data_IF_109900774297
#
_entry.id   IF_109900774297
#
_cell.length_a   1.000
_cell.length_b   1.000
_cell.length_c   1.000
_cell.angle_alpha   90.00
_cell.angle_beta   90.00
_cell.angle_gamma   90.00
#
_symmetry.space_group_name_H-M   'P 1'
#
loop_
_entity.id
_entity.type
_entity.pdbx_description
1 polymer ?
#
# COMPACT_ATOMS: atom_id res chain seq x y z
N UNK A 1 34.68 17.36 -2.48
CA UNK A 1 33.44 17.24 -0.97
C UNK A 1 33.07 15.68 -0.45
N UNK A 2 32.91 15.98 0.45
CA UNK A 2 32.34 14.59 1.02
C UNK A 2 31.03 14.22 0.54
N UNK A 3 30.34 13.05 0.48
CA UNK A 3 29.11 12.58 0.04
C UNK A 3 28.17 13.32 0.83
N UNK A 4 26.82 12.85 0.98
CA UNK A 4 25.90 12.68 1.80
C UNK A 4 26.33 11.58 2.98
N UNK A 5 26.72 10.18 2.18
CA UNK A 5 26.66 9.33 2.93
C UNK A 5 27.60 9.40 4.46
N UNK A 6 29.16 9.83 3.53
CA UNK A 6 29.97 10.28 4.41
C UNK A 6 29.82 11.02 5.71
N UNK A 7 28.92 12.27 5.52
CA UNK A 7 28.93 12.80 6.66
C UNK A 7 27.83 11.93 7.44
N UNK A 8 26.75 11.20 7.16
CA UNK A 8 25.83 10.01 8.06
C UNK A 8 27.09 9.48 8.94
N UNK A 9 28.00 8.89 8.17
CA UNK A 9 28.63 7.56 8.60
C UNK A 9 29.60 8.07 9.70
N UNK A 10 30.33 9.39 9.43
CA UNK A 10 30.98 10.07 10.22
C UNK A 10 30.26 10.60 11.33
N UNK A 11 28.79 11.10 11.51
CA UNK A 11 28.06 11.29 12.46
C UNK A 11 27.85 9.75 13.57
N UNK A 12 27.32 9.07 12.70
CA UNK A 12 27.06 7.64 13.25
C UNK A 12 27.90 7.11 14.14
N UNK A 13 29.45 6.96 13.87
CA UNK A 13 30.55 6.51 14.32
C UNK A 13 30.57 7.36 15.45
N UNK A 14 30.49 8.81 15.68
CA UNK A 14 30.26 9.39 17.12
C UNK A 14 29.17 8.85 17.99
N UNK A 15 27.61 8.86 17.81
CA UNK A 15 26.74 8.27 18.61
C UNK A 15 26.61 7.16 18.85
N UNK A 16 27.28 6.28 17.93
CA UNK A 16 28.21 5.08 18.75
C UNK A 16 28.58 4.93 19.92
N UNK A 17 30.20 5.85 19.57
CA UNK A 17 31.05 5.72 20.82
C UNK A 17 30.29 6.30 22.20
N UNK A 18 29.42 7.45 21.31
CA UNK A 18 28.62 7.94 22.82
C UNK A 18 28.06 6.75 23.61
N UNK A 19 27.30 5.88 22.88
CA UNK A 19 26.04 4.94 22.96
C UNK A 19 26.65 4.02 23.94
N UNK A 20 28.15 3.61 23.35
CA UNK A 20 28.97 2.40 24.03
C UNK A 20 29.80 2.92 25.38
N UNK A 21 29.76 3.57 25.68
CA UNK A 21 30.35 4.64 27.21
C UNK A 21 29.41 4.90 27.71
N UNK A 22 28.08 5.13 27.69
CA UNK A 22 26.68 5.30 28.53
C UNK A 22 26.17 3.55 28.71
N UNK A 23 26.30 2.96 28.02
CA UNK A 23 25.89 1.82 28.41
C UNK A 23 26.75 0.50 29.37
N UNK A 24 25.98 0.29 29.79
CA UNK A 24 26.48 -0.87 31.10
C UNK A 24 26.30 -2.86 30.18
N UNK A 25 26.00 -2.09 28.96
CA UNK A 25 25.55 -3.92 28.06
C UNK A 25 24.34 -3.58 28.48
N UNK A 26 23.92 -5.01 27.45
CA UNK A 26 22.57 -5.37 27.30
C UNK A 26 22.26 -6.65 27.67
N UNK A 27 22.74 -7.18 28.91
CA UNK A 27 22.37 -8.48 29.61
C UNK A 27 22.44 -9.39 28.53
N UNK A 28 21.26 -10.44 29.05
CA UNK A 28 21.05 -12.05 28.00
C UNK A 28 19.98 -11.19 27.00
N UNK A 29 20.77 -11.16 25.85
CA UNK A 29 19.25 -11.09 24.32
C UNK A 29 18.88 -12.12 24.46
N UNK A 30 17.55 -12.36 24.62
CA UNK A 30 16.57 -13.05 23.38
C UNK A 30 16.16 -13.26 21.95
N UNK A 31 16.86 -14.20 21.78
CA UNK A 31 16.58 -14.40 20.23
C UNK A 31 15.29 -13.92 19.42
N UNK A 32 15.29 -12.90 18.20
CA UNK A 32 13.74 -12.75 17.97
C UNK A 32 13.22 -14.03 17.48
N UNK A 33 11.35 -13.60 18.20
CA UNK A 33 10.70 -14.75 17.53
C UNK A 33 10.01 -14.28 16.96
N UNK A 34 9.88 -13.48 15.62
CA UNK A 34 9.53 -13.61 14.55
C UNK A 34 10.22 -13.15 13.32
N UNK A 35 9.98 -13.81 12.37
CA UNK A 35 10.92 -14.69 11.13
C UNK A 35 10.21 -13.65 10.11
N UNK A 36 11.55 -12.22 9.87
CA UNK A 36 11.13 -11.37 9.10
C UNK A 36 11.54 -11.80 7.38
N UNK A 37 12.32 -12.58 7.05
CA UNK A 37 12.82 -13.42 5.65
C UNK A 37 11.26 -14.16 5.70
N UNK A 38 11.35 -15.50 6.55
CA UNK A 38 9.82 -16.19 5.82
C UNK A 38 8.52 -15.06 5.96
N UNK A 39 8.17 -14.07 6.65
CA UNK A 39 6.95 -13.28 6.11
C UNK A 39 7.46 -12.64 4.84
N UNK A 40 8.62 -12.60 4.51
CA UNK A 40 8.46 -11.87 2.75
C UNK A 40 8.69 -13.31 1.75
N UNK A 41 8.90 -14.39 2.28
CA UNK A 41 9.16 -15.39 0.95
C UNK A 41 7.58 -15.68 0.86
N UNK A 42 6.47 -15.63 1.64
CA UNK A 42 5.48 -16.05 1.10
C UNK A 42 4.86 -15.60 -0.42
N UNK A 43 4.10 -16.45 -1.16
CA UNK A 43 3.95 -16.41 -2.26
C UNK A 43 3.13 -14.79 -2.31
N UNK A 44 3.22 -14.05 -3.57
CA UNK A 44 3.03 -13.18 -4.21
C UNK A 44 3.64 -11.98 -3.89
N UNK A 45 3.35 -10.64 -3.82
CA UNK A 45 4.04 -9.26 -3.26
C UNK A 45 3.84 -9.47 -2.07
N UNK A 46 5.01 -9.07 -1.67
CA UNK A 46 4.81 -8.40 -0.15
C UNK A 46 5.83 -7.22 0.25
N UNK A 47 5.10 -6.78 1.35
CA UNK A 47 5.01 -5.29 1.68
C UNK A 47 5.90 -4.71 3.13
N UNK A 48 7.01 -4.14 3.00
CA UNK A 48 7.74 -3.81 3.99
C UNK A 48 7.27 -2.10 3.79
N UNK A 49 6.52 -1.97 5.28
CA UNK A 49 5.92 -0.16 5.06
C UNK A 49 6.89 0.24 5.88
N UNK A 50 7.74 1.90 5.52
CA UNK A 50 8.33 2.45 6.41
C UNK A 50 7.87 3.50 7.76
N UNK A 51 8.05 3.45 8.48
CA UNK A 51 8.46 4.36 9.84
C UNK A 51 9.04 5.37 9.28
N UNK A 52 9.14 7.04 8.96
CA UNK A 52 9.95 8.08 8.95
C UNK A 52 9.23 9.20 8.84
N UNK A 53 9.95 10.10 9.58
CA UNK A 53 9.72 11.32 10.11
C UNK A 53 10.24 12.52 9.08
N UNK A 54 11.41 12.32 8.27
CA UNK A 54 12.52 13.47 7.55
C UNK A 54 13.11 12.39 6.92
N UNK A 55 13.33 12.92 5.73
CA UNK A 55 14.57 12.50 4.96
C UNK A 55 15.60 13.68 3.99
N UNK A 56 16.74 13.21 3.82
CA UNK A 56 17.49 14.52 3.71
C UNK A 56 17.43 14.67 2.23
N UNK A 57 16.49 14.18 1.35
CA UNK A 57 16.11 14.42 0.29
C UNK A 57 14.90 15.54 -0.25
N UNK A 58 14.07 15.26 1.02
CA UNK A 58 12.91 16.06 1.05
C UNK A 58 12.78 16.78 2.75
N UNK A 59 13.82 16.46 3.28
CA UNK A 59 13.38 17.54 4.95
C UNK A 59 12.08 16.66 5.56
N UNK A 60 11.55 17.42 6.39
CA UNK A 60 10.66 16.74 7.13
C UNK A 60 9.31 16.59 6.76
N UNK A 61 8.72 15.26 5.97
CA UNK A 61 7.69 14.45 5.53
C UNK A 61 6.50 14.97 6.64
N UNK A 62 6.70 14.52 7.51
CA UNK A 62 5.49 14.46 8.45
C UNK A 62 5.64 14.41 10.03
N UNK A 63 5.86 15.60 10.21
CA UNK A 63 6.14 15.98 12.08
C UNK A 63 5.38 15.88 12.84
N UNK A 64 4.38 15.84 12.43
CA UNK A 64 2.93 15.90 13.71
C UNK A 64 2.23 14.28 12.94
N UNK A 65 3.63 13.48 12.79
CA UNK A 65 3.22 11.90 12.61
C UNK A 65 3.10 11.21 13.92
N UNK A 66 1.33 10.57 13.99
CA UNK A 66 1.30 9.95 15.41
C UNK A 66 1.31 8.20 15.47
N UNK A 67 2.30 7.77 15.96
CA UNK A 67 3.08 6.12 15.08
C UNK A 67 2.28 5.57 15.95
N UNK A 68 1.32 5.46 16.56
CA UNK A 68 0.53 4.65 17.30
C UNK A 68 -0.69 4.22 15.90
N UNK A 69 -1.09 5.26 15.69
CA UNK A 69 -1.75 5.26 14.48
C UNK A 69 -1.52 4.94 12.82
N UNK A 70 -0.01 5.34 12.57
CA UNK A 70 0.49 4.30 11.68
C UNK A 70 0.65 3.01 12.09
N UNK A 71 1.35 2.91 12.74
CA UNK A 71 1.40 1.56 13.37
C UNK A 71 -0.06 0.32 13.08
N UNK A 72 -1.02 0.65 13.45
CA UNK A 72 -2.24 0.51 13.20
C UNK A 72 -2.83 -0.14 12.10
N UNK A 73 -2.35 0.96 11.16
CA UNK A 73 -2.65 0.67 9.79
C UNK A 73 -1.74 -0.85 9.15
N UNK A 74 -0.24 -0.11 9.31
CA UNK A 74 0.46 -1.22 9.34
C UNK A 74 0.54 -2.37 9.80
N UNK A 75 -0.33 -2.61 11.15
CA UNK A 75 -0.03 -4.34 11.24
C UNK A 75 -1.60 -4.69 10.62
N UNK A 76 -2.16 -3.88 9.74
CA UNK A 76 -3.06 -4.65 8.95
C UNK A 76 -2.55 -5.17 7.71
N UNK A 77 -2.03 -3.83 7.06
CA UNK A 77 -1.92 -4.05 5.30
C UNK A 77 -0.12 -4.39 5.48
N UNK A 78 1.45 -4.76 6.21
CA UNK A 78 2.33 -4.34 5.99
C UNK A 78 2.40 -6.06 6.04
N UNK A 79 3.56 -6.46 5.51
CA UNK A 79 4.15 -8.35 5.69
C UNK A 79 4.86 -7.79 7.08
N UNK A 80 6.21 -6.86 6.71
CA UNK A 80 6.99 -6.11 7.86
C UNK A 80 6.91 -5.13 8.13
N UNK A 81 7.46 -4.38 9.04
CA UNK A 81 7.31 -2.79 9.22
C UNK A 81 9.24 -2.34 9.21
N UNK A 82 9.70 -1.71 8.66
CA UNK A 82 10.64 -0.82 8.85
C UNK A 82 11.15 0.29 9.35
N UNK A 83 11.18 0.64 10.48
CA UNK A 83 12.03 1.78 11.63
C UNK A 83 13.56 2.40 11.70
N UNK A 84 13.02 3.87 10.67
CA UNK A 84 14.37 4.44 10.56
C UNK A 84 14.46 4.98 12.25
N UNK A 85 15.72 4.92 12.71
CA UNK A 85 16.26 4.75 14.20
C UNK A 85 17.72 5.64 14.01
N UNK A 86 17.81 6.68 12.93
CA UNK A 86 18.57 7.75 12.70
C UNK A 86 18.00 9.07 12.98
N UNK A 87 18.64 10.10 14.20
CA UNK A 87 17.74 11.52 15.29
C UNK A 87 18.10 12.33 13.39
N UNK A 88 19.31 12.64 13.31
CA UNK A 88 19.68 13.98 13.04
C UNK A 88 19.10 13.83 11.09
N UNK A 89 19.84 13.10 10.71
CA UNK A 89 19.29 13.19 9.19
C UNK A 89 18.11 12.48 8.99
N UNK A 90 16.92 11.55 9.64
CA UNK A 90 15.85 10.83 9.00
C UNK A 90 14.69 11.30 10.66
N UNK A 91 15.06 11.84 11.33
CA UNK A 91 14.20 12.14 12.77
C UNK A 91 13.32 11.50 13.12
N UNK A 92 14.04 10.15 12.92
CA UNK A 92 14.10 8.54 13.79
C UNK A 92 14.56 8.18 15.37
N UNK A 93 14.32 7.38 16.01
CA UNK A 93 14.94 7.32 16.91
C UNK A 93 14.95 5.92 17.47
N UNK A 94 16.04 5.07 18.61
CA UNK A 94 15.80 4.14 19.16
C UNK A 94 14.20 3.87 19.76
N UNK A 95 14.49 5.00 20.58
CA UNK A 95 12.65 5.07 20.81
C UNK A 95 11.49 4.63 20.18
N UNK A 96 11.58 4.91 19.00
CA UNK A 96 10.50 4.89 17.84
C UNK A 96 10.47 3.32 17.63
N UNK A 97 11.40 2.49 17.40
CA UNK A 97 11.61 0.94 17.17
C UNK A 97 11.41 0.20 18.34
N UNK A 98 11.50 0.71 20.07
CA UNK A 98 10.98 0.13 20.51
C UNK A 98 9.83 0.26 21.01
N UNK A 99 8.90 1.57 20.52
CA UNK A 99 7.53 1.54 20.72
C UNK A 99 7.04 0.78 19.73
N UNK A 100 7.80 0.68 18.57
CA UNK A 100 6.88 0.06 17.15
C UNK A 100 6.47 -1.33 17.81
N UNK A 101 7.96 -1.92 18.71
CA UNK A 101 7.94 -3.21 19.29
C UNK A 101 6.73 -3.96 19.96
N UNK A 102 6.12 -2.58 20.40
CA UNK A 102 4.86 -2.72 21.68
C UNK A 102 3.99 -2.76 21.36
N UNK A 103 3.45 -1.81 19.54
CA UNK A 103 2.08 -1.44 19.18
C UNK A 103 2.13 -2.53 18.07
N UNK A 104 3.42 -3.01 17.59
CA UNK A 104 3.06 -3.60 15.90
C UNK A 104 3.53 -5.47 16.41
N UNK A 105 2.56 -6.20 15.87
CA UNK A 105 2.69 -7.52 15.69
C UNK A 105 3.20 -8.46 14.43
N UNK A 106 4.02 -7.05 13.84
CA UNK A 106 4.89 -7.77 12.46
C UNK A 106 6.10 -7.34 12.78
N UNK A 107 6.96 -8.75 11.96
CA UNK A 107 8.25 -8.42 12.10
C UNK A 107 9.08 -7.02 11.40
N UNK A 108 10.24 -6.90 12.16
CA UNK A 108 10.35 -5.30 12.47
C UNK A 108 11.81 -5.17 11.69
N UNK A 109 11.93 -4.51 10.92
CA UNK A 109 13.62 -4.08 10.52
C UNK A 109 13.98 -2.76 11.41
N UNK A 110 15.17 -2.41 12.00
CA UNK A 110 15.81 -1.52 11.99
C UNK A 110 16.47 -0.97 11.27
N UNK A 111 16.02 0.14 10.59
CA UNK A 111 16.79 0.44 9.36
C UNK A 111 17.73 2.25 9.65
N UNK A 112 18.70 1.87 10.18
CA UNK A 112 19.85 2.76 10.23
C UNK A 112 21.16 2.27 9.91
N UNK A 113 22.42 3.23 10.07
CA UNK A 113 23.32 3.17 9.36
C UNK A 113 24.77 2.13 10.31
N UNK A 114 24.22 0.71 10.25
CA UNK A 114 25.31 -0.02 11.40
C UNK A 114 26.70 0.39 10.85
N UNK A 115 27.63 0.67 11.87
CA UNK A 115 29.12 0.65 11.86
C UNK A 115 29.47 0.41 12.74
N UNK A 116 28.59 -0.17 13.80
CA UNK A 116 29.48 -0.95 15.13
C UNK A 116 28.63 -2.18 15.12
N UNK A 117 29.34 -3.41 15.81
CA UNK A 117 28.71 -4.92 16.30
C UNK A 117 28.00 -4.82 17.30
N UNK A 118 28.15 -3.54 18.15
CA UNK A 118 27.30 -2.73 19.68
C UNK A 118 25.97 -2.43 18.80
N UNK A 119 25.66 -2.16 18.04
CA UNK A 119 24.30 -1.54 17.41
C UNK A 119 23.79 -2.82 16.96
N UNK A 120 24.50 -3.81 16.35
CA UNK A 120 23.17 -5.18 16.30
C UNK A 120 22.71 -5.85 17.49
N UNK A 121 23.32 -5.97 18.24
CA UNK A 121 23.13 -6.49 19.79
C UNK A 121 22.60 -4.79 20.46
N UNK A 122 22.59 -3.39 20.29
CA UNK A 122 20.88 -2.53 20.38
C UNK A 122 20.16 -3.13 19.49
N UNK A 123 20.16 -3.26 18.52
CA UNK A 123 18.91 -3.55 17.52
C UNK A 123 17.81 -4.86 18.21
N UNK A 124 18.74 -5.70 18.49
CA UNK A 124 17.59 -6.99 19.37
C UNK A 124 17.24 -6.43 20.22
N UNK A 125 18.08 -5.79 21.48
CA UNK A 125 17.45 -5.08 22.70
C UNK A 125 16.47 -4.11 21.98
N UNK A 126 16.02 -3.48 21.58
CA UNK A 126 15.13 -2.30 20.83
C UNK A 126 13.89 -3.38 20.48
N UNK A 127 14.15 -4.51 20.38
CA UNK A 127 13.27 -5.33 19.38
C UNK A 127 13.08 -5.56 18.05
N UNK A 128 13.82 -5.38 17.15
CA UNK A 128 14.32 -5.34 16.15
C UNK A 128 14.35 -6.91 15.69
N UNK A 129 13.62 -7.99 14.99
CA UNK A 129 13.88 -8.94 13.93
C UNK A 129 14.94 -9.10 12.67
N UNK A 130 15.07 -8.12 12.38
CA UNK A 130 16.30 -7.70 11.65
C UNK A 130 16.88 -6.46 11.60
N UNK A 131 18.06 -6.16 10.77
CA UNK A 131 18.76 -5.16 10.54
C UNK A 131 18.99 -5.19 8.83
N UNK A 132 19.47 -3.62 8.72
CA UNK A 132 20.38 -3.35 7.93
C UNK A 132 21.65 -3.00 7.42
N UNK A 133 22.12 -3.83 6.80
CA UNK A 133 23.74 -3.32 6.28
C UNK A 133 23.54 -3.47 5.04
N UNK A 134 24.31 -2.27 4.73
CA UNK A 134 24.26 -0.88 3.72
C UNK A 134 25.91 -1.68 2.89
N UNK A 135 25.86 -2.23 1.83
CA UNK A 135 27.05 -2.46 1.50
C UNK A 135 28.25 -1.45 0.92
N UNK A 136 27.73 -0.27 0.86
CA UNK A 136 28.15 1.11 0.30
C UNK A 136 29.39 1.70 1.60
N UNK A 137 28.40 1.24 2.93
CA UNK A 137 28.85 1.77 4.14
C UNK A 137 30.07 0.51 4.49
N UNK A 138 30.14 -0.08 4.94
CA UNK A 138 30.87 -1.65 5.30
C UNK A 138 31.77 -2.61 4.48
N UNK A 139 33.03 -2.72 4.89
CA UNK A 139 34.02 -3.42 4.27
C UNK A 139 33.47 -4.98 4.60
N UNK A 140 34.03 -5.92 3.65
CA UNK A 140 33.69 -6.93 3.65
C UNK A 140 33.75 -8.05 4.84
N UNK A 141 34.92 -7.58 5.80
CA UNK A 141 34.73 -8.00 6.94
C UNK A 141 33.79 -7.46 7.81
N UNK A 142 33.21 -6.52 7.78
CA UNK A 142 32.06 -6.11 8.66
C UNK A 142 30.83 -6.67 8.21
N UNK A 143 30.76 -6.54 7.04
CA UNK A 143 29.56 -7.44 6.16
C UNK A 143 29.17 -9.02 7.15
N UNK A 144 30.22 -9.68 6.97
CA UNK A 144 30.52 -10.98 7.50
C UNK A 144 30.86 -11.20 9.29
N UNK A 145 31.00 -10.15 9.72
CA UNK A 145 30.83 -9.65 11.27
C UNK A 145 29.24 -9.85 12.15
N UNK A 146 29.00 -8.50 11.29
CA UNK A 146 27.84 -7.94 11.83
C UNK A 146 26.41 -8.94 11.49
N UNK A 147 26.84 -9.50 9.87
CA UNK A 147 25.82 -10.83 9.59
C UNK A 147 25.97 -11.74 10.68
N UNK A 148 27.27 -12.24 10.77
CA UNK A 148 27.32 -13.40 12.01
C UNK A 148 26.52 -13.35 13.12
N UNK A 149 26.93 -11.89 13.27
CA UNK A 149 26.22 -11.53 15.13
C UNK A 149 24.40 -11.60 14.94
N UNK A 150 23.81 -10.69 13.63
CA UNK A 150 22.27 -10.43 13.90
C UNK A 150 22.05 -12.40 13.97
N UNK A 151 22.86 -12.96 12.66
CA UNK A 151 22.06 -15.03 12.96
C UNK A 151 22.49 -15.48 14.29
N UNK A 152 23.76 -15.04 15.05
CA UNK A 152 23.46 -15.87 16.40
C UNK A 152 22.27 -14.95 17.41
N UNK A 153 21.79 -14.02 17.31
CA UNK A 153 20.36 -13.24 17.71
C UNK A 153 19.00 -13.67 17.49
N UNK A 154 19.40 -14.70 16.21
CA UNK A 154 18.19 -15.09 15.32
C UNK A 154 17.58 -13.68 14.65
N UNK A 155 18.28 -12.64 13.86
CA UNK A 155 17.78 -11.81 13.15
C UNK A 155 18.14 -11.66 12.41
N UNK A 156 17.41 -11.70 10.58
CA UNK A 156 17.69 -11.80 9.63
C UNK A 156 18.40 -10.36 9.19
N UNK A 157 19.02 -10.41 7.95
CA UNK A 157 19.65 -9.09 7.57
C UNK A 157 19.42 -8.79 5.57
N UNK A 158 18.79 -7.52 6.12
CA UNK A 158 18.28 -7.09 4.57
C UNK A 158 19.73 -6.32 4.04
N UNK A 159 20.64 -6.94 3.25
CA UNK A 159 21.47 -6.28 2.74
C UNK A 159 21.32 -5.49 1.38
N UNK A 160 21.70 -4.10 1.78
CA UNK A 160 21.15 -2.91 0.87
C UNK A 160 22.40 -2.38 -0.21
N UNK A 161 22.07 -2.72 -1.84
CA UNK A 161 22.99 -2.70 -2.44
C UNK A 161 22.35 -1.58 -4.03
N UNK A 162 23.29 -1.09 -4.20
CA UNK A 162 23.42 0.14 -5.64
C UNK A 162 23.64 -0.05 -7.06
N UNK A 163 24.35 -1.11 -7.11
CA UNK A 163 25.52 -1.83 -8.32
C UNK A 163 25.90 -3.11 -7.78
N UNK A 164 26.30 -3.64 -8.82
CA UNK A 164 27.14 -5.25 -9.15
C UNK A 164 28.18 -5.60 -8.49
N UNK A 165 29.25 -4.47 -8.45
CA UNK A 165 29.83 -4.58 -7.29
C UNK A 165 29.67 -5.39 -5.84
N UNK A 166 28.66 -4.04 -5.21
CA UNK A 166 28.21 -4.43 -4.10
C UNK A 166 27.24 -5.38 -3.99
N UNK A 167 26.49 -5.98 -4.69
CA UNK A 167 25.79 -7.25 -5.12
C UNK A 167 26.61 -8.53 -4.59
N UNK A 168 27.71 -8.33 -5.99
CA UNK A 168 28.91 -9.80 -5.43
C UNK A 168 28.95 -9.44 -4.09
N UNK A 169 29.57 -8.60 -3.55
CA UNK A 169 30.10 -8.34 -2.00
C UNK A 169 29.16 -9.18 -1.15
N UNK A 170 27.98 -8.30 -1.15
CA UNK A 170 27.18 -9.50 -0.07
C UNK A 170 26.70 -11.16 -0.72
N UNK A 171 26.53 -11.23 -1.75
CA UNK A 171 26.37 -12.49 -2.42
C UNK A 171 27.18 -13.48 -1.70
N UNK A 172 28.80 -13.12 -1.61
CA UNK A 172 29.91 -13.73 -1.51
C UNK A 172 29.92 -13.78 0.37
N UNK A 173 28.97 -12.58 0.72
CA UNK A 173 29.26 -13.14 2.82
C UNK A 173 27.92 -13.67 2.97
N UNK A 174 27.13 -14.44 1.69
CA UNK A 174 25.97 -15.54 2.15
C UNK A 174 24.93 -14.81 2.10
N UNK A 175 24.33 -13.74 1.27
CA UNK A 175 23.00 -12.73 1.34
C UNK A 175 22.11 -13.71 0.89
N UNK A 176 20.87 -14.06 1.84
CA UNK A 176 19.44 -14.56 1.29
C UNK A 176 18.64 -13.75 1.59
N UNK A 177 18.73 -12.12 1.80
CA UNK A 177 17.99 -11.60 1.37
C UNK A 177 18.44 -10.14 1.11
N UNK A 178 18.18 -9.40 -0.45
CA UNK A 178 19.08 -8.69 -0.61
C UNK A 178 18.25 -7.06 -0.74
N UNK A 179 17.90 -6.04 -0.64
CA UNK A 179 17.71 -4.76 -0.90
C UNK A 179 18.01 -4.02 -2.01
N UNK A 180 17.33 -3.66 -3.06
CA UNK A 180 18.07 -3.16 -4.15
C UNK A 180 17.68 -1.83 -4.12
N UNK A 181 18.66 -0.67 -3.62
CA UNK A 181 18.06 0.63 -3.83
C UNK A 181 18.03 1.26 -5.00
N UNK A 182 17.18 1.75 -5.26
CA UNK A 182 17.09 2.73 -6.28
C UNK A 182 17.76 3.96 -6.32
N UNK A 183 17.74 4.56 -5.25
CA UNK A 183 17.89 5.99 -5.07
C UNK A 183 19.45 5.69 -4.82
N UNK A 184 20.08 6.14 -5.74
CA UNK A 184 21.88 6.27 -5.69
C UNK A 184 22.43 7.43 -4.73
N UNK A 185 23.05 6.97 -3.25
CA UNK A 185 23.90 7.53 -2.16
C UNK A 185 24.32 9.15 -2.48
N UNK A 186 24.77 8.86 -3.45
CA UNK A 186 25.92 10.29 -4.27
C UNK A 186 25.00 11.40 -4.48
N UNK A 187 24.49 11.48 -5.33
CA UNK A 187 23.51 12.51 -5.74
C UNK A 187 21.60 12.26 -5.82
N UNK A 188 21.39 11.42 -4.79
CA UNK A 188 20.18 11.13 -4.63
C UNK A 188 19.33 10.83 -5.44
N UNK A 189 19.44 10.98 -6.66
CA UNK A 189 18.67 10.90 -8.16
C UNK A 189 18.43 9.21 -7.97
N UNK A 190 16.97 8.78 -8.58
CA UNK A 190 16.22 7.74 -9.02
C UNK A 190 15.82 6.98 -9.91
N UNK A 191 16.95 5.61 -9.87
CA UNK A 191 16.19 5.37 -11.35
C UNK A 191 15.61 3.78 -11.02
N UNK A 192 14.46 3.40 -11.01
CA UNK A 192 13.47 2.20 -11.05
C UNK A 192 14.13 1.15 -11.59
N UNK A 193 15.62 1.18 -12.99
CA UNK A 193 16.03 0.03 -13.77
C UNK A 193 17.31 -0.09 -13.07
N UNK A 194 17.19 -0.13 -11.84
CA UNK A 194 18.69 -0.76 -10.68
C UNK A 194 17.88 -1.78 -10.49
N UNK A 195 16.55 -1.79 -10.13
CA UNK A 195 16.43 -2.99 -9.47
C UNK A 195 16.11 -3.85 -10.70
N UNK A 196 15.40 -3.89 -11.45
CA UNK A 196 15.10 -4.81 -13.07
C UNK A 196 16.91 -5.03 -13.35
N UNK A 197 17.92 -4.34 -13.40
CA UNK A 197 19.09 -4.60 -13.79
C UNK A 197 19.92 -5.71 -12.97
N UNK A 198 20.13 -5.47 -11.64
CA UNK A 198 20.19 -6.18 -10.61
C UNK A 198 19.48 -7.69 -10.18
N UNK A 199 18.18 -7.12 -10.06
CA UNK A 199 17.33 -8.77 -9.73
C UNK A 199 17.71 -9.70 -10.84
N UNK A 200 18.33 -9.86 -11.76
CA UNK A 200 18.67 -10.39 -13.09
C UNK A 200 20.21 -11.21 -12.43
N UNK A 201 20.81 -10.66 -11.74
CA UNK A 201 21.59 -11.40 -11.18
C UNK A 201 22.55 -11.82 -10.52
N UNK A 202 20.85 -12.09 -9.56
CA UNK A 202 20.34 -12.43 -8.13
C UNK A 202 20.05 -13.61 -8.58
N UNK A 203 20.59 -14.67 -7.28
CA UNK A 203 20.09 -16.54 -7.49
C UNK A 203 18.88 -16.01 -7.52
N UNK A 204 17.95 -17.41 -7.40
CA UNK A 204 16.67 -17.67 -7.50
C UNK A 204 16.36 -17.87 -6.06
N UNK A 205 17.48 -18.62 -5.05
CA UNK A 205 16.82 -18.81 -3.83
C UNK A 205 17.16 -17.65 -3.17
N UNK A 206 17.65 -16.40 -3.31
CA UNK A 206 17.53 -15.31 -2.86
C UNK A 206 16.40 -14.14 -3.07
N UNK A 207 16.21 -13.90 -1.70
CA UNK A 207 14.83 -12.48 -1.91
C UNK A 207 15.28 -11.33 -2.35
N UNK A 208 14.79 -10.64 -3.29
CA UNK A 208 15.35 -9.27 -3.71
C UNK A 208 14.05 -8.47 -3.37
N UNK A 209 14.38 -7.68 -2.23
CA UNK A 209 13.53 -6.23 -1.57
C UNK A 209 13.69 -4.77 -3.14
N UNK A 210 12.59 -4.06 -3.76
CA UNK A 210 13.20 -2.88 -4.20
C UNK A 210 13.12 -1.95 -3.04
N UNK A 211 13.82 -0.76 -3.13
CA UNK A 211 13.74 0.13 -2.38
C UNK A 211 13.73 1.59 -3.15
N UNK A 212 12.80 2.45 -2.61
CA UNK A 212 13.20 3.88 -2.99
C UNK A 212 12.14 4.03 -4.37
N UNK A 213 11.82 5.16 -4.69
CA UNK A 213 11.12 5.33 -5.70
C UNK A 213 9.95 5.06 -6.34
N UNK A 214 9.16 3.94 -5.72
CA UNK A 214 7.88 3.74 -5.47
C UNK A 214 6.86 4.42 -5.04
N UNK A 215 5.74 5.08 -6.19
CA UNK A 215 5.15 5.99 -5.39
C UNK A 215 3.30 5.61 -6.04
N UNK A 216 3.15 4.90 -6.80
CA UNK A 216 1.88 4.03 -6.98
C UNK A 216 1.74 2.85 -7.14
N UNK A 217 0.49 2.20 -7.89
CA UNK A 217 0.53 0.27 -7.96
C UNK A 217 1.45 0.46 -9.48
N UNK A 218 1.03 1.16 -10.47
CA UNK A 218 1.73 0.74 -11.07
C UNK A 218 3.42 0.61 -11.35
N UNK A 219 4.21 1.18 -10.30
CA UNK A 219 5.61 1.14 -10.42
C UNK A 219 5.78 -0.10 -9.96
N UNK A 220 5.14 -1.17 -8.85
CA UNK A 220 5.46 -2.10 -8.32
C UNK A 220 4.72 -3.34 -10.06
N UNK A 221 4.34 -2.96 -10.67
CA UNK A 221 4.13 -4.02 -11.87
C UNK A 221 5.32 -3.88 -12.84
N UNK A 222 6.24 -2.76 -12.73
CA UNK A 222 6.84 -3.01 -13.99
C UNK A 222 8.67 -3.67 -12.98
N UNK A 223 8.51 -3.88 -11.55
CA UNK A 223 9.45 -3.97 -11.12
C UNK A 223 9.59 -5.66 -10.76
N UNK A 224 10.55 -6.19 -11.22
CA UNK A 224 10.54 -8.16 -10.73
C UNK A 224 11.36 -8.15 -9.23
N UNK A 225 10.33 -7.64 -8.71
CA UNK A 225 11.05 -7.75 -6.63
C UNK A 225 10.03 -8.61 -6.18
N UNK A 226 10.39 -9.78 -4.98
CA UNK A 226 9.76 -10.63 -4.41
C UNK A 226 8.81 -9.68 -3.33
N UNK A 227 9.41 -8.39 -2.80
CA UNK A 227 9.01 -7.53 -1.76
C UNK A 227 9.45 -6.12 -2.42
N UNK A 228 8.73 -4.88 -1.21
CA UNK A 228 8.57 -3.50 -1.75
C UNK A 228 8.83 -3.25 -0.46
N UNK A 229 9.82 -2.04 -0.19
CA UNK A 229 10.07 -1.32 0.92
C UNK A 229 9.47 0.06 1.13
N UNK A 230 8.58 0.52 1.15
CA UNK A 230 7.83 2.36 1.02
C UNK A 230 7.66 2.73 1.91
N UNK A 231 8.37 4.10 1.66
CA UNK A 231 7.94 4.94 3.31
C UNK A 231 7.07 6.38 2.53
N UNK A 232 8.06 7.27 1.78
CA UNK A 232 8.06 8.31 1.51
C UNK A 232 6.61 8.70 0.81
N UNK A 233 5.96 7.81 -0.07
CA UNK A 233 4.91 8.15 -0.67
C UNK A 233 3.61 7.96 -0.14
N UNK A 234 3.79 7.22 1.11
CA UNK A 234 2.47 6.85 1.66
C UNK A 234 2.83 8.19 2.82
N UNK A 235 3.59 8.59 3.35
CA UNK A 235 3.85 9.43 4.39
C UNK A 235 3.55 10.97 4.02
N UNK A 236 3.63 11.28 2.50
CA UNK A 236 3.48 12.35 2.20
C UNK A 236 1.97 12.52 1.62
N UNK A 237 1.40 11.25 1.64
CA UNK A 237 -0.32 11.62 1.80
C UNK A 237 -1.29 12.13 3.04
N UNK A 238 -2.26 12.75 1.97
CA UNK A 238 -3.04 13.37 2.98
C UNK A 238 -4.02 12.48 4.17
N UNK A 239 -3.79 11.18 3.17
CA UNK A 239 -4.74 10.22 3.58
C UNK A 239 -3.98 9.24 3.62
N UNK A 240 -3.27 8.56 4.63
CA UNK A 240 -2.27 7.81 4.94
C UNK A 240 -3.15 5.94 4.55
N UNK A 241 -4.52 6.19 5.08
CA UNK A 241 -5.19 4.35 4.84
C UNK A 241 -5.50 4.14 3.30
N UNK A 242 -5.99 5.21 2.95
CA UNK A 242 -6.75 5.14 1.68
C UNK A 242 -4.53 4.83 0.28
N UNK A 243 -3.60 5.41 0.63
CA UNK A 243 -2.77 5.37 0.27
C UNK A 243 -2.19 3.95 0.05
N UNK A 244 -2.03 3.49 1.29
CA UNK A 244 -1.53 1.72 1.51
C UNK A 244 -2.31 1.44 1.17
N UNK A 245 -3.75 1.61 1.24
CA UNK A 245 -4.93 0.26 0.43
C UNK A 245 -4.54 0.43 -1.11
N UNK A 246 -4.60 1.38 -1.84
CA UNK A 246 -4.20 1.39 -2.96
C UNK A 246 -3.00 0.71 -3.93
N UNK A 247 -1.77 1.28 -2.75
CA UNK A 247 -0.62 0.45 -3.20
C UNK A 247 -0.49 -1.36 -2.82
N UNK A 248 -1.01 -1.48 -1.89
CA UNK A 248 -1.03 -2.85 -1.65
C UNK A 248 -2.09 -3.93 -2.49
N UNK A 249 -3.83 -3.19 -2.54
CA UNK A 249 -4.62 -3.85 -2.73
C UNK A 249 -5.21 -3.35 -4.52
N UNK A 250 -4.34 -2.48 -4.69
CA UNK A 250 -4.87 -1.83 -5.80
C UNK A 250 -6.91 -0.51 -5.47
N UNK A 251 -6.80 0.40 -6.14
CA UNK A 251 -8.45 0.77 -5.52
C UNK A 251 -9.20 0.02 -6.23
N UNK A 252 -10.04 -0.09 -5.01
CA UNK A 252 -11.70 -1.09 -5.04
C UNK A 252 -12.58 -0.41 -4.35
N UNK A 253 -14.00 -0.54 -4.69
CA UNK A 253 -14.70 -0.03 -4.71
C UNK A 253 -15.70 -1.23 -4.17
N UNK A 254 -15.97 -1.44 -3.06
CA UNK A 254 -17.24 -2.48 -2.36
C UNK A 254 -18.48 -1.79 -2.42
N UNK A 255 -19.59 -2.42 -3.39
CA UNK A 255 -20.51 -1.45 -3.61
C UNK A 255 -21.62 -2.11 -2.72
N UNK A 256 -22.98 -1.35 -2.54
CA UNK A 256 -24.00 -2.70 -2.05
C UNK A 256 -24.17 -2.73 -0.67
N UNK A 257 -23.50 -1.83 -0.02
CA UNK A 257 -23.35 -2.07 1.78
C UNK A 257 -24.52 -1.34 2.08
N UNK A 258 -25.32 -2.46 2.89
CA UNK A 258 -26.36 -2.50 3.99
C UNK A 258 -26.17 -2.79 5.50
N UNK A 259 -25.12 -3.09 5.82
CA UNK A 259 -24.74 -3.46 7.06
C UNK A 259 -23.51 -3.23 7.69
N UNK A 260 -23.40 -1.93 8.77
CA UNK A 260 -22.24 -2.22 9.30
C UNK A 260 -20.73 -2.96 9.50
N UNK A 261 -21.36 -4.37 9.44
CA UNK A 261 -20.15 -5.36 9.99
C UNK A 261 -19.77 -5.36 8.48
N UNK A 262 -20.57 -5.52 7.41
CA UNK A 262 -20.19 -5.55 5.94
C UNK A 262 -19.01 -4.28 5.54
N UNK A 263 -19.15 -3.39 6.19
CA UNK A 263 -18.56 -2.15 5.79
C UNK A 263 -17.35 -2.41 6.67
N UNK A 264 -16.77 -2.65 7.74
CA UNK A 264 -16.24 -2.76 8.56
C UNK A 264 -14.91 -3.57 8.07
N UNK A 265 -15.40 -4.90 7.83
CA UNK A 265 -15.31 -5.85 7.13
C UNK A 265 -13.95 -5.61 5.97
N UNK A 266 -15.22 -4.96 4.74
CA UNK A 266 -14.77 -4.49 3.52
C UNK A 266 -13.11 -3.66 3.70
N UNK A 267 -13.15 -2.28 4.59
CA UNK A 267 -12.44 -1.85 4.84
C UNK A 267 -11.04 -1.80 5.71
N UNK A 268 -11.50 -3.47 6.70
CA UNK A 268 -10.20 -3.66 7.37
C UNK A 268 -9.32 -4.34 6.15
N UNK A 269 -10.16 -5.14 5.46
CA UNK A 269 -9.71 -5.92 4.14
C UNK A 269 -8.76 -5.13 3.20
N UNK A 270 -8.83 -4.29 2.79
CA UNK A 270 -8.38 -2.98 2.18
C UNK A 270 -9.34 -2.42 0.87
N UNK A 271 -10.27 -2.29 1.24
CA UNK A 271 -11.57 -1.30 0.38
C UNK A 271 -11.16 0.06 0.39
N UNK A 272 -10.93 0.75 -0.91
CA UNK A 272 -10.68 1.92 -0.85
C UNK A 272 -11.95 3.04 -0.65
N UNK A 273 -12.86 2.16 -1.16
CA UNK A 273 -14.25 3.03 -0.75
C UNK A 273 -15.39 2.15 -0.55
N UNK A 274 -16.68 2.70 -0.19
CA UNK A 274 -17.93 1.98 0.12
C UNK A 274 -18.79 2.30 -0.89
N UNK A 275 -19.76 1.52 -1.41
CA UNK A 275 -20.79 1.94 -2.29
C UNK A 275 -22.20 1.87 -1.60
N UNK A 276 -23.35 2.89 -1.36
CA UNK A 276 -24.52 2.52 -0.90
C UNK A 276 -25.59 2.91 -2.11
N UNK A 277 -26.51 2.21 -2.01
CA UNK A 277 -27.90 2.76 -3.38
C UNK A 277 -28.81 2.70 -2.72
N UNK A 278 -29.22 4.25 -3.14
CA UNK A 278 -30.31 4.66 -2.98
C UNK A 278 -31.37 4.65 -3.84
N UNK A 279 -31.76 3.06 -4.40
CA UNK A 279 -32.90 2.82 -5.17
C UNK A 279 -33.98 1.58 -4.88
N UNK A 280 -35.00 2.29 -3.72
CA UNK A 280 -35.62 1.27 -3.43
C UNK A 280 -36.00 -0.11 -4.13
N UNK A 281 -36.19 -0.21 -4.79
CA UNK A 281 -36.45 -1.33 -5.54
C UNK A 281 -35.41 -2.82 -5.91
N UNK A 282 -34.29 -2.04 -5.58
CA UNK A 282 -33.07 -2.88 -5.33
C UNK A 282 -33.20 -3.44 -4.24
N UNK A 283 -32.51 -5.02 -3.72
CA UNK A 283 -32.68 -5.45 -2.57
C UNK A 283 -31.20 -4.77 -1.79
N UNK A 284 -30.35 -4.12 -2.73
CA UNK A 284 -29.40 -3.38 -2.10
C UNK A 284 -29.35 -2.01 -1.47
N UNK A 285 -30.92 -1.91 -1.47
CA UNK A 285 -31.08 -0.36 -1.54
C UNK A 285 -31.13 0.09 0.33
N UNK A 286 -30.24 0.97 0.41
CA UNK A 286 -30.99 2.00 1.93
C UNK A 286 -31.20 2.81 1.81
N UNK A 287 -32.05 3.21 3.00
CA UNK A 287 -32.51 4.66 3.93
C UNK A 287 -31.63 5.60 4.06
N UNK A 288 -31.39 6.78 3.76
CA UNK A 288 -30.72 7.71 3.97
C UNK A 288 -30.09 8.07 5.26
N UNK A 289 -31.02 7.16 6.59
CA UNK A 289 -30.62 6.76 8.19
C UNK A 289 -30.01 5.79 8.10
N UNK A 290 -30.05 4.56 7.58
CA UNK A 290 -29.27 3.72 7.62
C UNK A 290 -28.10 4.18 7.13
N UNK A 291 -27.70 4.64 5.63
CA UNK A 291 -26.50 4.89 5.03
C UNK A 291 -25.58 6.32 6.10
N UNK A 292 -26.30 7.06 6.68
CA UNK A 292 -25.67 8.12 7.87
C UNK A 292 -25.33 7.33 8.85
N UNK A 293 -25.83 6.31 9.10
CA UNK A 293 -25.58 5.80 10.41
C UNK A 293 -23.96 4.91 10.49
N UNK A 294 -23.84 4.24 9.40
CA UNK A 294 -22.88 3.48 9.06
C UNK A 294 -21.90 4.50 8.56
N UNK A 295 -21.75 5.55 7.77
CA UNK A 295 -21.09 6.66 7.45
C UNK A 295 -20.76 7.18 8.38
N UNK A 296 -21.20 7.85 9.37
CA UNK A 296 -20.64 8.14 10.97
C UNK A 296 -19.64 7.44 11.60
N UNK A 297 -20.03 6.40 11.58
CA UNK A 297 -19.61 5.03 12.71
C UNK A 297 -18.05 4.54 11.91
N UNK A 298 -17.94 4.59 10.40
CA UNK A 298 -16.69 4.43 10.09
C UNK A 298 -15.81 5.45 9.28
N UNK A 299 -14.48 5.10 9.05
CA UNK A 299 -13.93 5.79 8.21
C UNK A 299 -14.05 5.60 6.57
N UNK A 300 -13.32 5.91 6.05
CA UNK A 300 -13.41 5.95 4.74
C UNK A 300 -13.89 6.43 3.56
N UNK A 301 -13.73 6.24 2.35
CA UNK A 301 -14.62 7.22 1.32
C UNK A 301 -15.74 6.34 1.22
N UNK A 302 -17.49 7.51 1.34
CA UNK A 302 -18.46 6.66 1.05
C UNK A 302 -19.11 7.34 -0.41
N UNK A 303 -19.65 6.23 -1.56
CA UNK A 303 -20.19 7.00 -2.91
C UNK A 303 -21.54 6.61 -2.30
N UNK A 304 -22.14 7.33 -2.46
CA UNK A 304 -23.81 6.95 -2.83
C UNK A 304 -24.34 7.02 -4.51
N UNK A 305 -25.20 5.76 -4.46
CA UNK A 305 -25.39 5.23 -6.16
C UNK A 305 -27.04 5.61 -6.02
N UNK A 306 -27.32 6.52 -6.82
CA UNK A 306 -28.34 7.24 -7.53
C UNK A 306 -29.01 6.57 -8.56
N UNK A 307 -29.99 5.99 -9.32
CA UNK A 307 -31.02 5.81 -10.23
C UNK A 307 -31.72 6.83 -10.91
N UNK A 308 -32.95 7.11 -9.92
CA UNK A 308 -33.88 8.11 -10.63
C UNK A 308 -33.87 9.35 -9.35
N UNK A 309 -33.30 9.53 -8.44
CA UNK A 309 -33.13 10.72 -7.83
C UNK A 309 -33.03 11.94 -8.77
N UNK A 310 -33.84 13.12 -8.42
CA UNK A 310 -33.32 14.66 -8.83
C UNK A 310 -32.60 15.35 -8.07
N UNK A 311 -31.88 16.11 -8.90
CA UNK A 311 -30.00 16.59 -8.63
C UNK A 311 -30.34 17.35 -6.78
N UNK A 312 -31.45 18.04 -6.77
CA UNK A 312 -31.59 18.47 -5.36
C UNK A 312 -31.61 17.32 -4.36
N UNK A 313 -31.97 16.40 -4.48
CA UNK A 313 -32.01 15.21 -3.93
C UNK A 313 -30.92 14.63 -3.53
N UNK A 314 -30.15 14.28 -4.61
CA UNK A 314 -29.03 13.76 -4.60
C UNK A 314 -27.89 14.77 -3.65
N UNK A 315 -27.97 16.15 -3.48
CA UNK A 315 -27.12 16.81 -3.41
C UNK A 315 -27.65 17.12 -1.44
N UNK A 316 -29.30 16.77 -1.47
CA UNK A 316 -29.16 16.44 0.08
C UNK A 316 -28.83 15.43 0.90
N UNK A 317 -29.10 14.41 -0.02
CA UNK A 317 -28.75 13.23 0.76
C UNK A 317 -27.09 13.37 0.65
N UNK A 318 -25.91 13.73 0.01
CA UNK A 318 -24.53 13.83 0.26
C UNK A 318 -24.43 14.92 1.40
N UNK A 319 -25.08 15.49 1.52
CA UNK A 319 -25.18 15.96 2.82
C UNK A 319 -25.34 15.44 4.33
N UNK A 320 -26.44 14.72 4.19
CA UNK A 320 -26.60 14.09 4.83
C UNK A 320 -25.98 12.90 5.71
N UNK A 321 -25.43 12.26 4.40
CA UNK A 321 -24.68 11.16 5.09
C UNK A 321 -22.88 11.58 4.88
N UNK A 322 -22.40 12.82 4.55
CA UNK A 322 -21.35 13.22 3.96
C UNK A 322 -20.04 12.17 3.08
N UNK A 323 -21.16 11.87 2.15
CA UNK A 323 -20.76 11.11 1.04
C UNK A 323 -19.33 12.00 0.36
N UNK A 324 -18.32 11.15 0.01
CA UNK A 324 -17.27 11.82 -0.76
C UNK A 324 -17.24 11.56 -2.43
N UNK A 325 -18.79 10.37 -2.98
CA UNK A 325 -18.69 10.96 -4.49
C UNK A 325 -19.85 10.27 -4.68
N UNK A 326 -20.40 10.96 -5.55
CA UNK A 326 -21.65 10.40 -6.82
C UNK A 326 -21.87 9.72 -7.45
N UNK A 327 -22.21 8.60 -8.04
CA UNK A 327 -22.27 7.58 -8.79
C UNK A 327 -23.81 7.61 -9.47
N UNK A 328 -23.68 8.15 -10.69
CA UNK A 328 -25.05 8.25 -11.32
C UNK A 328 -24.99 7.03 -12.02
N UNK A 329 -25.84 6.30 -11.89
CA UNK A 329 -26.29 5.24 -12.92
C UNK A 329 -27.34 5.32 -13.28
N UNK A 330 -28.09 5.77 -13.57
CA UNK A 330 -29.14 6.40 -14.07
C UNK A 330 -29.29 7.00 -15.31
N UNK A 331 -30.39 6.74 -15.92
CA UNK A 331 -30.60 8.26 -17.06
C UNK A 331 -30.66 9.62 -16.78
N UNK A 332 -29.02 10.04 -16.46
CA UNK A 332 -29.32 11.39 -16.32
C UNK A 332 -28.60 12.13 -17.47
N UNK A 333 -29.15 13.30 -17.74
CA UNK A 333 -29.25 14.49 -19.18
C UNK A 333 -27.84 14.92 -18.61
N UNK A 334 -27.30 15.75 -19.32
CA UNK A 334 -26.19 16.75 -19.70
C UNK A 334 -26.53 17.92 -18.68
N UNK A 335 -27.82 18.36 -18.62
CA UNK A 335 -28.16 19.52 -17.47
C UNK A 335 -27.92 18.80 -16.51
N UNK A 336 -28.34 17.90 -15.70
CA UNK A 336 -28.65 17.23 -14.71
C UNK A 336 -27.03 17.08 -13.81
N UNK A 337 -26.31 16.35 -14.62
CA UNK A 337 -24.93 16.46 -14.42
C UNK A 337 -24.22 17.38 -14.43
N UNK A 338 -24.27 18.49 -14.93
CA UNK A 338 -23.81 19.91 -15.31
C UNK A 338 -23.94 20.61 -14.06
N UNK A 339 -25.15 20.41 -13.32
CA UNK A 339 -25.68 21.08 -12.32
C UNK A 339 -25.78 20.61 -10.92
N UNK A 340 -25.18 18.94 -11.02
CA UNK A 340 -23.96 18.70 -9.80
C UNK A 340 -22.66 18.60 -9.93
N UNK A 341 -22.22 18.85 -11.27
CA UNK A 341 -20.61 19.42 -11.16
C UNK A 341 -20.79 20.56 -10.57
N UNK A 342 -21.60 21.53 -10.80
CA UNK A 342 -21.35 23.15 -10.23
C UNK A 342 -21.41 23.12 -8.73
N UNK A 343 -21.70 22.29 -7.65
CA UNK A 343 -22.75 21.83 -6.65
C UNK A 343 -21.67 21.20 -5.45
N UNK A 344 -20.89 19.93 -6.33
CA UNK A 344 -20.40 19.09 -5.44
C UNK A 344 -19.49 19.90 -5.25
N UNK A 345 -19.16 20.61 -4.54
CA UNK A 345 -17.77 21.24 -3.84
C UNK A 345 -16.77 19.57 -2.99
N UNK A 346 -15.71 19.04 -3.14
CA UNK A 346 -15.16 18.40 -2.90
C UNK A 346 -15.59 16.76 -2.90
N UNK A 347 -16.62 16.30 -3.29
CA UNK A 347 -17.24 15.57 -4.00
C UNK A 347 -17.25 15.06 -5.28
N UNK A 348 -16.26 14.20 -5.92
CA UNK A 348 -16.25 13.92 -6.71
C UNK A 348 -17.74 13.00 -7.70
N UNK A 349 -17.77 13.02 -8.92
CA UNK A 349 -18.83 12.68 -9.57
C UNK A 349 -18.32 11.46 -10.79
N UNK A 350 -18.86 10.38 -10.50
CA UNK A 350 -19.01 9.05 -11.54
C UNK A 350 -19.90 8.73 -12.27
N UNK A 351 -19.86 8.44 -13.52
CA UNK A 351 -21.04 8.86 -15.17
C UNK A 351 -21.01 7.00 -15.39
N UNK A 352 -22.01 6.45 -15.43
CA UNK A 352 -22.17 4.76 -15.34
C UNK A 352 -22.27 4.88 -16.87
N UNK A 353 -21.02 3.62 -17.62
CA UNK A 353 -21.69 4.01 -19.07
C UNK A 353 -21.72 2.08 -19.10
N UNK A 354 -22.70 1.57 -20.31
CA UNK A 354 -23.06 0.34 -20.74
C UNK A 354 -21.65 -0.04 -21.53
N UNK A 355 -21.47 -1.18 -21.80
CA UNK A 355 -20.01 -1.69 -22.35
C UNK A 355 -20.53 -1.52 -24.12
N UNK A 356 -22.04 -1.53 -24.30
CA UNK A 356 -22.53 -0.96 -25.51
C UNK A 356 -22.43 0.74 -25.73
N UNK A 357 -21.74 1.08 -24.86
CA UNK A 357 -21.57 2.67 -24.78
C UNK A 357 -20.04 3.18 -24.58
N UNK A 358 -19.20 2.05 -25.13
CA UNK A 358 -17.83 1.87 -24.89
C UNK A 358 -16.72 3.30 -26.20
N UNK A 359 -18.11 3.92 -26.74
CA UNK A 359 -17.61 4.92 -28.18
C UNK A 359 -17.52 6.40 -26.99
N UNK A 360 -18.47 6.83 -25.80
CA UNK A 360 -18.60 7.93 -25.57
C UNK A 360 -18.39 7.96 -24.14
N UNK A 361 -17.51 7.15 -23.32
CA UNK A 361 -17.21 7.64 -22.26
C UNK A 361 -15.93 8.32 -21.94
N UNK A 362 -15.39 8.73 -22.72
CA UNK A 362 -14.23 9.41 -23.11
C UNK A 362 -14.35 10.89 -22.95
N UNK A 363 -15.94 11.21 -23.63
CA UNK A 363 -16.44 12.53 -23.62
C UNK A 363 -16.74 13.21 -22.50
N UNK A 364 -16.71 12.14 -21.28
CA UNK A 364 -18.10 12.27 -20.08
C UNK A 364 -16.90 13.73 -19.46
N UNK A 365 -17.59 14.40 -18.69
CA UNK A 365 -17.06 15.76 -17.64
C UNK A 365 -16.91 15.39 -16.56
N UNK A 366 -17.55 14.20 -16.24
CA UNK A 366 -17.35 13.64 -14.78
C UNK A 366 -16.02 12.93 -14.44
N UNK A 367 -15.41 13.68 -13.10
CA UNK A 367 -14.07 13.30 -12.37
C UNK A 367 -13.73 11.96 -12.76
N UNK A 368 -14.71 10.74 -12.97
CA UNK A 368 -14.66 9.21 -13.12
C UNK A 368 -15.58 8.72 -13.88
N UNK A 369 -15.29 7.52 -14.74
CA UNK A 369 -15.87 7.04 -15.40
C UNK A 369 -16.59 5.48 -14.90
N UNK A 370 -17.69 5.00 -15.09
CA UNK A 370 -17.51 3.47 -14.54
C UNK A 370 -18.64 2.37 -16.11
N UNK A 371 -17.74 1.57 -15.74
CA UNK A 371 -17.92 0.72 -16.86
C UNK A 371 -18.58 -0.53 -16.93
N UNK A 372 -20.16 -0.59 -16.99
CA UNK A 372 -20.88 -2.20 -16.28
C UNK A 372 -21.05 -2.89 -17.79
N UNK A 373 -21.15 -3.83 -17.60
CA UNK A 373 -21.50 -5.48 -18.59
C UNK A 373 -23.12 -4.64 -18.72
N UNK A 374 -23.90 -4.61 -17.40
CA UNK A 374 -25.23 -4.36 -18.04
C UNK A 374 -25.67 -2.98 -18.61
N UNK A 375 -26.95 -3.11 -18.78
CA UNK A 375 -27.72 -1.77 -19.72
C UNK A 375 -28.01 -0.72 -18.47
N UNK A 376 -27.74 0.54 -18.76
CA UNK A 376 -27.90 1.30 -17.84
C UNK A 376 -29.21 1.30 -17.27
N UNK A 377 -29.16 1.50 -15.64
CA UNK A 377 -30.43 1.04 -14.49
C UNK A 377 -30.64 -0.30 -14.47
N UNK A 378 -29.78 -1.32 -15.30
CA UNK A 378 -29.89 -2.76 -14.32
C UNK A 378 -28.51 -3.79 -13.92
N UNK A 379 -27.97 -2.26 -13.02
CA UNK A 379 -26.82 -2.87 -12.51
C UNK A 379 -27.14 -4.33 -11.85
N UNK A 380 -25.75 -4.56 -11.34
CA UNK A 380 -25.96 -6.06 -10.22
C UNK A 380 -26.32 -7.82 -11.32
N UNK A 381 -26.27 -7.40 -12.60
CA UNK A 381 -26.36 -8.84 -12.71
C UNK A 381 -25.52 -10.08 -12.87
N UNK A 382 -24.52 -9.88 -12.37
CA UNK A 382 -23.13 -10.81 -12.68
C UNK A 382 -22.49 -11.04 -13.74
N UNK A 383 -23.00 -10.58 -14.76
CA UNK A 383 -22.05 -10.30 -16.68
C UNK A 383 -21.05 -10.07 -16.07
N UNK A 384 -19.82 -10.66 -16.70
CA UNK A 384 -18.70 -9.34 -17.27
C UNK A 384 -19.15 -9.51 -18.94
N UNK A 385 -18.39 -8.34 -19.35
CA UNK A 385 -18.32 -8.05 -20.84
C UNK A 385 -16.74 -8.33 -21.44
N UNK A 386 -16.56 -8.68 -22.66
CA UNK A 386 -15.07 -8.99 -23.25
C UNK A 386 -14.46 -7.55 -22.72
N UNK A 387 -13.25 -8.18 -21.60
CA UNK A 387 -12.52 -6.90 -21.30
C UNK A 387 -11.08 -6.23 -22.58
N UNK A 388 -10.83 -7.19 -23.37
CA UNK A 388 -10.17 -7.15 -24.61
C UNK A 388 -10.37 -5.53 -25.20
N UNK A 389 -11.54 -5.61 -25.07
CA UNK A 389 -12.42 -3.96 -25.94
C UNK A 389 -11.70 -3.27 -25.00
N UNK A 390 -11.69 -3.00 -23.84
CA UNK A 390 -10.61 -1.67 -23.62
C UNK A 390 -8.99 -1.18 -23.77
N UNK A 391 -8.71 -1.91 -24.68
CA UNK A 391 -7.54 -2.30 -24.84
C UNK A 391 -7.37 -1.28 -25.76
N UNK A 392 -5.80 0.00 -25.50
CA UNK A 392 -5.88 1.09 -25.87
C UNK A 392 -6.18 1.87 -25.56
N UNK A 393 -7.10 2.18 -24.61
CA UNK A 393 -7.73 3.09 -23.90
C UNK A 393 -7.16 3.90 -22.85
N UNK A 394 -7.09 5.13 -22.66
CA UNK A 394 -7.14 5.76 -21.77
C UNK A 394 -7.86 5.21 -20.14
N UNK A 395 -7.64 4.74 -19.29
CA UNK A 395 -8.31 3.92 -18.21
C UNK A 395 -8.22 4.42 -16.52
N UNK A 396 -7.41 5.50 -17.11
CA UNK A 396 -6.79 5.67 -15.88
C UNK A 396 -7.87 6.85 -14.64
N UNK A 397 -9.05 6.87 -15.27
CA UNK A 397 -9.84 7.19 -14.54
C UNK A 397 -11.35 6.35 -14.48
N UNK A 398 -11.17 5.19 -14.74
CA UNK A 398 -12.39 4.35 -15.00
C UNK A 398 -12.31 2.97 -13.95
N UNK A 399 -13.62 2.97 -13.44
CA UNK A 399 -13.79 2.24 -12.50
C UNK A 399 -14.56 1.10 -13.51
N UNK A 400 -13.43 -0.16 -13.30
CA UNK A 400 -14.58 -1.10 -14.03
C UNK A 400 -15.58 -2.20 -13.17
N UNK A 401 -16.65 -2.27 -13.17
CA UNK A 401 -17.98 -2.93 -13.17
C UNK A 401 -18.31 -4.26 -13.76
N UNK A 402 -19.32 -4.88 -13.61
CA UNK A 402 -20.15 -6.12 -13.85
C UNK A 402 -19.14 -7.38 -13.88
N UNK A 403 -19.99 -8.31 -13.14
CA UNK A 403 -19.55 -9.51 -13.14
C UNK A 403 -18.05 -10.04 -12.19
N UNK A 404 -17.60 -9.00 -11.81
CA UNK A 404 -16.13 -9.33 -11.11
C UNK A 404 -16.44 -9.64 -9.78
N UNK A 405 -15.38 -10.74 -9.55
CA UNK A 405 -15.45 -11.72 -8.78
C UNK A 405 -13.78 -12.18 -7.93
N UNK A 406 -13.70 -12.43 -6.74
CA UNK A 406 -12.33 -13.07 -6.97
C UNK A 406 -11.62 -14.09 -7.50
N UNK A 407 -11.92 -14.39 -8.76
CA UNK A 407 -11.36 -15.78 -9.56
C UNK A 407 -10.82 -14.71 -11.05
N UNK A 408 -11.31 -13.72 -10.94
CA UNK A 408 -11.55 -12.95 -12.21
C UNK A 408 -10.93 -11.50 -12.19
N UNK A 409 -10.72 -11.30 -10.68
CA UNK A 409 -10.32 -9.43 -10.20
C UNK A 409 -8.87 -9.38 -10.70
N UNK A 410 -7.50 -10.21 -11.20
CA UNK A 410 -6.33 -10.17 -11.58
C UNK A 410 -6.57 -9.44 -12.76
N UNK A 411 -7.48 -10.15 -13.86
CA UNK A 411 -7.75 -10.37 -15.04
C UNK A 411 -8.13 -9.03 -15.16
N UNK A 412 -9.44 -8.39 -14.01
CA UNK A 412 -10.16 -6.89 -14.47
C UNK A 412 -8.94 -6.06 -14.13
N UNK A 413 -7.94 -6.05 -13.27
CA UNK A 413 -6.98 -5.34 -12.82
C UNK A 413 -5.60 -5.20 -13.59
N UNK A 414 -5.54 -6.55 -14.67
CA UNK A 414 -4.51 -5.96 -15.62
C UNK A 414 -4.83 -5.12 -16.71
N UNK A 415 -6.60 -5.13 -17.24
CA UNK A 415 -6.88 -4.07 -17.96
C UNK A 415 -6.46 -2.38 -18.11
N UNK A 416 -5.42 -2.37 -16.81
CA UNK A 416 -5.36 -1.37 -16.53
C UNK A 416 -6.09 0.11 -16.19
N UNK A 417 -7.75 -0.41 -15.50
CA UNK A 417 -8.34 0.34 -15.03
C UNK A 417 -7.91 1.13 -13.69
N UNK A 418 -8.24 2.12 -13.49
CA UNK A 418 -8.23 3.07 -12.24
C UNK A 418 -7.94 2.40 -10.78
N UNK A 419 -9.68 1.58 -11.11
CA UNK A 419 -10.33 0.63 -9.49
C UNK A 419 -11.45 -0.52 -10.86
N UNK A 420 -11.26 -1.18 -8.76
CA UNK A 420 -12.33 -1.99 -9.62
C UNK A 420 -13.68 -2.19 -8.56
N UNK A 421 -15.09 -1.94 -9.37
CA UNK A 421 -16.29 -1.79 -8.28
C UNK A 421 -16.85 -3.72 -8.63
N UNK A 422 -16.96 -3.81 -7.37
CA UNK A 422 -17.59 -4.89 -6.74
C UNK A 422 -18.76 -4.69 -6.18
N UNK A 423 -19.92 -5.69 -6.16
CA UNK A 423 -21.01 -5.90 -5.53
C UNK A 423 -21.43 -7.45 -5.75
N UNK A 424 -22.36 -7.92 -6.34
CA UNK A 424 -22.65 -9.12 -6.31
C UNK A 424 -21.67 -10.67 -6.58
N UNK A 425 -20.69 -10.08 -6.81
CA UNK A 425 -19.35 -10.97 -6.80
C UNK A 425 -18.84 -11.43 -5.37
N UNK A 426 -19.01 -10.57 -4.36
CA UNK A 426 -18.91 -10.57 -3.41
C UNK A 426 -19.78 -11.28 -1.69
N UNK A 427 -21.09 -11.07 -2.73
CA UNK A 427 -22.03 -11.40 -1.49
C UNK A 427 -22.71 -12.83 -1.35
N UNK A 428 -22.86 -13.22 -0.31
CA UNK A 428 -23.78 -14.80 0.36
C UNK A 428 -25.12 -14.65 -0.12
N UNK A 429 -25.95 -12.91 -0.24
CA UNK A 429 -27.39 -13.05 -0.27
C UNK A 429 -27.07 -11.43 -1.13
N UNK A 430 -28.25 -11.02 -2.01
CA UNK A 430 -28.24 -9.95 -2.40
C UNK A 430 -28.14 -8.66 -1.12
N UNK A 431 -27.27 -7.62 -1.11
CA UNK A 431 -27.05 -6.84 0.13
C UNK A 431 -26.22 -7.49 1.22
N UNK A 432 -25.80 -8.89 1.42
CA UNK A 432 -25.29 -9.47 2.31
C UNK A 432 -24.02 -9.87 1.85
N UNK A 433 -22.61 -9.29 2.29
CA UNK A 433 -21.22 -9.63 1.79
C UNK A 433 -21.04 -10.87 2.29
N UNK A 434 -20.27 -11.46 1.74
CA UNK A 434 -19.39 -13.04 2.05
C UNK A 434 -17.94 -12.91 2.82
N UNK A 435 -17.59 -12.63 4.15
CA UNK A 435 -16.28 -12.73 4.33
C UNK A 435 -15.55 -13.34 3.86
N UNK A 436 -15.82 -14.60 3.60
CA UNK A 436 -14.60 -15.69 2.75
C UNK A 436 -14.33 -15.02 1.21
N UNK A 437 -15.13 -14.58 0.68
CA UNK A 437 -15.09 -13.97 -0.80
C UNK A 437 -14.58 -12.29 -1.07
N UNK A 438 -14.91 -11.90 0.24
CA UNK A 438 -14.25 -10.45 0.71
C UNK A 438 -12.45 -11.03 1.35
N UNK A 439 -12.29 -12.06 2.12
CA UNK A 439 -10.61 -11.93 2.48
C UNK A 439 -10.00 -12.85 0.68
N UNK A 440 -10.86 -13.47 0.24
CA UNK A 440 -10.04 -14.02 -1.11
C UNK A 440 -10.03 -12.80 -1.87
N UNK A 441 -10.93 -12.04 -2.36
CA UNK A 441 -10.40 -10.72 -3.02
C UNK A 441 -9.33 -10.21 -3.16
N UNK A 442 -9.31 -9.89 -2.07
CA UNK A 442 -8.09 -8.79 -1.16
C UNK A 442 -6.77 -9.70 -1.14
N UNK A 443 -6.64 -11.42 -0.36
CA UNK A 443 -5.42 -12.13 -0.47
C UNK A 443 -5.32 -12.04 -2.30
N UNK A 444 -6.24 -12.33 -3.21
CA UNK A 444 -5.58 -12.25 -4.77
C UNK A 444 -4.91 -10.86 -5.07
N UNK A 445 -6.02 -9.90 -5.10
CA UNK A 445 -5.64 -8.46 -5.25
C UNK A 445 -3.58 -8.16 -4.58
N UNK A 446 -3.45 -8.32 -3.64
CA UNK A 446 -2.15 -8.49 -2.86
C UNK A 446 -1.67 -9.43 -3.36
N UNK A 447 -1.72 -10.62 -3.71
CA UNK A 447 -0.90 -11.67 -4.84
C UNK A 447 -0.23 -10.87 -5.94
N UNK A 448 -1.13 -10.52 -6.76
CA UNK A 448 -0.44 -10.00 -8.07
C UNK A 448 -0.89 -11.01 -9.25
N UNK A 449 -0.31 -10.81 -9.67
CA UNK A 449 -0.85 -11.61 -11.07
C UNK A 449 1.18 -12.81 -10.44
N UNK A 450 0.48 -14.00 -10.56
CA UNK A 450 1.80 -14.91 -10.68
C UNK A 450 2.24 -14.68 -12.20
N UNK A 451 3.78 -14.20 -12.32
CA UNK A 451 4.77 -14.92 -13.21
C UNK A 451 4.52 -16.16 -14.16
N UNK A 452 3.58 -16.39 -15.07
CA UNK A 452 3.87 -17.65 -15.47
C UNK A 452 4.91 -17.94 -15.85
N UNK A 453 5.21 -19.35 -15.30
CA UNK A 453 6.61 -19.76 -15.08
C UNK A 453 6.99 -20.31 -16.93
#
# INVERSE_FOLDING_TARGET
MSSVLDRILARKREEVAEGRRSSEGFGDLEPSDRDFRAALAAPGRRFILEVKKASPSRGAIRPDLVLEELLALYDLHADCVSVLTDEEFFGGSPGDLKEARRLCRRPLLRKDFMVDVWQIEESRHLGADAVLLIAAALGDGELRDFSARARELEMDVLFEVHDEEELRRVLDCGADLVGINNRNLVDLSIDLQTTSRLRSLLPDDVLCVSESGINERNDLQSLPADAFLIGSSILASEDLDRKIKELVYGPVKVCGITRRADAQAALDLGATWLGFLFHPPSPRSVTVEQAREICRALPGRKVGVFVDQNPDEILSIVHQCDLHGVQLHGNYDSEAVRYLETRLQGVFLVEVFSAESLGSFEESRADYQLLDAAPQGEGGLGESFDWARLQGRDLSTVFLAGGIHPANALEAQATGVYALDLSSGLESEPGIKDPTRLAALFDKLRAGQEESS
#
